data_IF_137101859807
#
_entry.id   IF_137101859807
#
_cell.length_a   1.000
_cell.length_b   1.000
_cell.length_c   1.000
_cell.angle_alpha   90.00
_cell.angle_beta   90.00
_cell.angle_gamma   90.00
#
_symmetry.space_group_name_H-M   'P 1'
#
loop_
_entity.id
_entity.type
_entity.pdbx_description
1 polymer ?
#
# COMPACT_ATOMS: atom_id res chain seq x y z
N UNK A 1 -9.05 -0.51 -22.54
CA UNK A 1 -8.57 0.51 -21.81
C UNK A 1 -8.82 2.50 -22.16
N UNK A 2 -8.96 1.96 -23.37
CA UNK A 2 -9.14 3.41 -24.17
C UNK A 2 -10.71 4.14 -23.66
N UNK A 3 -11.97 3.03 -22.84
CA UNK A 3 -12.91 3.46 -22.87
C UNK A 3 -13.10 3.87 -21.15
N UNK A 4 -12.19 3.19 -20.66
CA UNK A 4 -12.05 3.66 -19.17
C UNK A 4 -11.25 4.96 -19.14
N UNK A 5 -10.63 5.46 -20.01
CA UNK A 5 -9.89 7.26 -20.05
C UNK A 5 -10.93 7.83 -20.63
N UNK A 6 -11.84 7.85 -21.40
CA UNK A 6 -13.34 8.42 -21.58
C UNK A 6 -14.10 8.46 -20.76
N UNK A 7 -13.94 7.97 -19.74
CA UNK A 7 -15.59 8.00 -18.45
C UNK A 7 -14.30 8.65 -17.28
N UNK A 8 -12.57 8.41 -17.42
CA UNK A 8 -12.16 9.55 -16.50
C UNK A 8 -12.43 10.47 -16.97
N UNK A 9 -12.53 11.08 -17.91
CA UNK A 9 -12.06 12.38 -18.06
C UNK A 9 -13.36 13.07 -18.71
N UNK A 10 -14.98 12.20 -18.73
CA UNK A 10 -16.16 12.15 -18.48
C UNK A 10 -16.42 13.01 -16.96
N UNK A 11 -15.66 12.64 -15.60
CA UNK A 11 -16.46 12.79 -14.86
C UNK A 11 -15.62 14.64 -14.54
N UNK A 12 -16.95 15.42 -14.40
CA UNK A 12 -17.45 16.76 -14.31
C UNK A 12 -17.00 17.05 -12.76
N UNK A 13 -16.10 18.25 -12.66
CA UNK A 13 -15.49 18.39 -11.68
C UNK A 13 -16.23 18.63 -10.11
N UNK A 14 -17.45 17.87 -10.35
CA UNK A 14 -18.43 17.94 -8.75
C UNK A 14 -17.85 16.75 -7.73
N UNK A 15 -16.83 16.65 -8.02
CA UNK A 15 -16.14 15.57 -7.09
C UNK A 15 -16.49 14.37 -6.13
N UNK A 16 -17.72 14.06 -6.46
CA UNK A 16 -18.39 12.96 -5.57
C UNK A 16 -18.12 11.54 -6.50
N UNK A 17 -16.83 11.53 -7.31
CA UNK A 17 -16.23 10.11 -7.50
C UNK A 17 -14.69 10.28 -6.88
N UNK A 18 -14.12 9.35 -6.76
CA UNK A 18 -12.96 9.17 -6.16
C UNK A 18 -12.28 7.61 -6.79
N UNK A 19 -10.96 7.65 -7.10
CA UNK A 19 -10.85 6.54 -8.36
C UNK A 19 -9.32 6.56 -7.35
N UNK A 20 -9.11 5.26 -6.96
CA UNK A 20 -7.52 4.42 -6.32
C UNK A 20 -7.46 3.27 -7.28
N UNK A 21 -5.79 3.35 -7.64
CA UNK A 21 -5.25 2.84 -7.98
C UNK A 21 -4.26 2.21 -7.67
N UNK A 22 -3.87 0.52 -7.45
CA UNK A 22 -3.06 -0.37 -7.17
C UNK A 22 -2.36 -0.57 -8.13
N UNK A 23 -0.72 -0.61 -8.24
CA UNK A 23 -0.34 -0.97 -9.27
C UNK A 23 1.35 -1.44 -8.05
N UNK A 24 1.99 -2.51 -8.85
CA UNK A 24 3.37 -3.28 -8.27
C UNK A 24 4.43 -2.58 -9.40
N UNK A 25 3.70 -2.22 -10.22
CA UNK A 25 5.16 -1.66 -11.66
C UNK A 25 4.83 -0.40 -12.01
N UNK A 26 5.32 0.60 -11.72
CA UNK A 26 4.86 2.06 -12.13
C UNK A 26 5.48 1.95 -13.55
N UNK A 27 6.08 1.27 -14.33
CA UNK A 27 6.54 0.98 -15.65
C UNK A 27 5.57 1.02 -16.63
N UNK A 28 4.70 -0.09 -15.99
CA UNK A 28 3.81 -0.74 -17.04
C UNK A 28 2.39 0.23 -17.45
N UNK A 29 2.51 1.52 -16.52
CA UNK A 29 1.38 1.82 -16.91
C UNK A 29 1.38 2.75 -18.08
N UNK A 30 0.26 3.53 -19.09
CA UNK A 30 0.75 4.42 -20.02
C UNK A 30 0.64 5.79 -19.53
N UNK A 31 1.48 6.26 -20.38
CA UNK A 31 1.82 7.58 -19.91
C UNK A 31 0.71 8.51 -20.01
N UNK A 32 0.00 8.27 -20.78
CA UNK A 32 -1.56 9.26 -20.87
C UNK A 32 -2.31 9.00 -19.63
N UNK A 33 -2.18 7.82 -18.84
CA UNK A 33 -2.65 7.90 -17.29
C UNK A 33 -2.26 8.87 -16.94
N UNK A 34 -1.13 9.17 -16.83
CA UNK A 34 -0.37 9.91 -15.77
C UNK A 34 -0.11 11.80 -16.23
N UNK A 35 -0.71 11.89 -16.74
CA UNK A 35 -1.45 13.37 -17.22
C UNK A 35 -2.34 14.15 -16.67
N UNK A 36 -1.54 15.31 -15.78
CA UNK A 36 -2.86 16.28 -15.22
C UNK A 36 -4.21 16.08 -15.61
N UNK A 37 -4.83 15.96 -14.42
CA UNK A 37 -6.33 15.88 -14.67
C UNK A 37 -6.98 14.84 -14.53
N UNK A 38 -6.21 13.20 -14.86
CA UNK A 38 -6.76 12.06 -14.28
C UNK A 38 -6.05 11.58 -13.00
N UNK A 39 -4.45 10.71 -13.30
CA UNK A 39 -4.18 10.30 -11.80
C UNK A 39 -3.31 11.43 -11.43
N UNK A 40 -3.44 12.49 -10.46
CA UNK A 40 -3.02 13.50 -10.05
C UNK A 40 -1.93 13.09 -8.96
N UNK A 41 -2.61 12.41 -8.16
CA UNK A 41 -1.61 11.44 -6.46
C UNK A 41 -1.05 10.25 -6.90
N UNK A 42 0.20 10.50 -6.70
CA UNK A 42 1.06 8.72 -7.11
C UNK A 42 1.53 8.57 -5.61
N UNK A 43 1.49 8.02 -4.87
CA UNK A 43 1.79 7.69 -3.48
C UNK A 43 2.20 6.28 -4.00
N UNK A 44 3.89 5.99 -3.26
CA UNK A 44 4.85 5.41 -3.23
C UNK A 44 4.39 4.78 -1.74
N UNK A 45 4.44 3.30 -1.66
CA UNK A 45 4.49 2.59 -0.12
C UNK A 45 5.49 1.72 -0.30
N UNK A 46 5.88 2.08 0.48
CA UNK A 46 7.96 1.02 0.18
C UNK A 46 8.22 0.17 1.27
N UNK A 47 8.58 -0.92 1.58
CA UNK A 47 8.60 -1.87 2.12
C UNK A 47 8.77 -1.18 3.87
N UNK A 48 7.66 -1.80 4.66
CA UNK A 48 7.94 -1.37 5.97
C UNK A 48 9.23 -1.33 6.68
N UNK A 49 9.51 -0.34 7.63
CA UNK A 49 10.85 0.13 8.50
C UNK A 49 10.50 -1.01 10.02
N UNK A 50 11.23 -1.00 10.54
CA UNK A 50 11.18 -1.73 12.01
C UNK A 50 10.45 -1.52 12.84
N UNK A 51 10.16 -0.61 12.97
CA UNK A 51 8.90 0.03 13.76
C UNK A 51 7.59 0.29 13.01
N UNK A 52 7.49 -0.28 12.03
CA UNK A 52 5.91 -0.48 11.32
C UNK A 52 5.72 -1.76 11.13
N UNK A 53 7.29 -2.79 11.27
CA UNK A 53 6.85 -4.30 11.19
C UNK A 53 6.59 -4.87 12.49
N UNK A 54 7.04 -4.05 13.48
CA UNK A 54 6.93 -4.11 15.31
C UNK A 54 5.25 -4.00 14.93
N UNK A 55 4.74 -2.53 14.33
CA UNK A 55 3.39 -2.44 14.82
C UNK A 55 2.24 -3.55 13.95
N UNK A 56 2.72 -3.96 12.93
CA UNK A 56 2.30 -4.99 12.15
C UNK A 56 2.19 -6.17 13.22
N UNK A 57 3.31 -6.85 13.58
CA UNK A 57 3.38 -7.56 15.00
C UNK A 57 2.79 -7.61 15.85
N UNK A 58 2.18 -6.41 16.18
CA UNK A 58 1.63 -5.96 17.30
C UNK A 58 0.00 -6.16 17.35
N UNK A 59 -0.58 -5.97 15.90
CA UNK A 59 -1.93 -5.76 15.98
C UNK A 59 -2.15 -7.58 15.51
N UNK A 60 -1.21 -8.12 14.75
CA UNK A 60 -1.45 -9.16 14.84
C UNK A 60 -1.36 -10.31 15.88
N UNK A 61 -0.71 -9.90 16.80
CA UNK A 61 -0.52 -10.71 17.96
C UNK A 61 -1.04 -10.14 18.86
N UNK A 62 -2.11 -9.31 19.03
CA UNK A 62 -2.77 -8.51 19.98
C UNK A 62 -3.74 -9.30 20.16
N UNK A 63 -4.33 -10.46 19.21
CA UNK A 63 -5.59 -11.71 19.49
C UNK A 63 -5.09 -12.61 20.15
N UNK A 64 -3.72 -12.94 20.38
CA UNK A 64 -3.40 -14.28 20.04
C UNK A 64 -2.79 -14.22 22.13
N UNK A 65 -2.58 -15.33 22.88
CA UNK A 65 -2.00 -16.02 24.06
C UNK A 65 -0.35 -15.43 23.34
N UNK A 66 0.27 -14.38 23.81
CA UNK A 66 1.62 -14.47 24.00
C UNK A 66 2.13 -14.92 25.49
N UNK A 67 3.52 -15.70 25.54
CA UNK A 67 4.06 -16.45 26.35
C UNK A 67 5.22 -15.35 26.57
N UNK A 68 5.27 -14.62 28.02
CA UNK A 68 6.39 -13.92 28.40
C UNK A 68 8.00 -14.00 28.17
N UNK A 69 8.04 -15.68 27.35
CA UNK A 69 9.57 -15.50 25.83
C UNK A 69 9.64 -14.75 24.78
N UNK A 70 8.17 -13.95 24.57
CA UNK A 70 7.95 -13.74 22.88
C UNK A 70 8.34 -12.59 22.69
N UNK A 71 9.71 -12.57 22.40
CA UNK A 71 10.10 -10.88 22.08
C UNK A 71 9.50 -10.28 21.12
N UNK A 72 8.94 -9.58 20.57
CA UNK A 72 8.33 -9.02 18.82
C UNK A 72 9.61 -8.01 18.45
N UNK A 73 10.09 -7.65 19.52
CA UNK A 73 11.39 -7.00 19.20
C UNK A 73 12.89 -7.82 18.24
N UNK A 74 13.31 -9.27 18.67
CA UNK A 74 14.09 -10.22 18.38
C UNK A 74 13.16 -10.43 16.77
N UNK A 75 11.78 -10.87 16.79
CA UNK A 75 11.73 -11.34 15.64
C UNK A 75 11.51 -10.45 14.17
N UNK A 76 11.44 -9.40 14.77
CA UNK A 76 11.86 -8.22 13.48
C UNK A 76 13.49 -7.64 13.13
N UNK A 77 13.94 -8.18 13.96
CA UNK A 77 15.21 -8.19 13.77
C UNK A 77 15.91 -9.07 13.29
N UNK A 78 15.24 -10.04 13.37
CA UNK A 78 15.99 -11.17 12.39
C UNK A 78 15.69 -11.43 11.13
N UNK A 79 15.20 -10.85 10.76
CA UNK A 79 15.29 -10.99 8.97
C UNK A 79 14.31 -9.25 8.29
N UNK A 80 15.54 -9.41 7.32
CA UNK A 80 15.69 -7.51 6.98
C UNK A 80 14.74 -8.11 5.75
N UNK A 81 13.86 -7.09 5.42
CA UNK A 81 13.05 -6.64 4.14
C UNK A 81 12.09 -8.11 4.64
N UNK A 82 10.83 -7.79 5.39
CA UNK A 82 9.81 -7.97 5.44
C UNK A 82 8.59 -6.93 5.17
N UNK A 83 7.53 -7.93 3.99
CA UNK A 83 6.65 -7.31 3.50
C UNK A 83 5.47 -7.38 5.00
N UNK A 84 4.18 -6.22 4.97
CA UNK A 84 2.93 -6.81 5.53
C UNK A 84 2.34 -8.53 5.24
N UNK A 85 2.57 -8.84 4.01
CA UNK A 85 2.12 -10.20 4.03
C UNK A 85 2.85 -11.18 4.97
N UNK A 86 4.08 -10.81 4.85
CA UNK A 86 4.96 -12.08 5.50
C UNK A 86 5.34 -12.00 6.93
N UNK A 87 4.23 -10.66 7.84
CA UNK A 87 4.04 -10.87 9.46
C UNK A 87 3.16 -11.52 9.97
N UNK A 88 1.86 -11.16 8.40
CA UNK A 88 0.42 -11.76 8.69
C UNK A 88 0.37 -13.54 8.98
#
# INVERSE_FOLDING_TARGET
>A
MLELLNQLDGFDSRGDVKVILAINRIGSLDAALIRPGRIDRKIQIPLPDEWTQRRIFQIHTARMTLTDDVSLHDLVSAKNEMSGADIK
#
